data_IF_388540064618
#
_entry.id   IF_388540064618
#
_cell.length_a   1.000
_cell.length_b   1.000
_cell.length_c   1.000
_cell.angle_alpha   90.00
_cell.angle_beta   90.00
_cell.angle_gamma   90.00
#
_symmetry.space_group_name_H-M   'P 1'
#
loop_
_entity.id
_entity.type
_entity.pdbx_description
1 polymer ?
#
# COMPACT_ATOMS: atom_id res chain seq x y z
N UNK A 1 7.96 -10.66 -29.72
CA UNK A 1 6.62 -9.86 -29.87
C UNK A 1 6.04 -9.77 -28.89
N UNK A 2 5.14 -10.86 -27.85
CA UNK A 2 4.45 -10.71 -26.61
C UNK A 2 4.92 -9.37 -25.66
N UNK A 3 6.10 -8.92 -25.40
CA UNK A 3 6.45 -8.20 -24.48
C UNK A 3 6.46 -6.70 -25.35
N UNK A 4 6.29 -6.30 -26.09
CA UNK A 4 6.14 -5.49 -27.27
C UNK A 4 4.68 -4.97 -27.02
N UNK A 5 3.33 -6.09 -27.29
CA UNK A 5 2.18 -6.58 -27.14
C UNK A 5 1.99 -6.12 -25.81
N UNK A 6 2.50 -5.91 -24.56
CA UNK A 6 2.04 -5.96 -23.65
C UNK A 6 2.33 -4.31 -23.02
N UNK A 7 3.46 -3.92 -23.55
CA UNK A 7 3.96 -2.35 -23.53
C UNK A 7 3.19 -1.42 -23.94
N UNK A 8 2.29 -2.16 -25.40
CA UNK A 8 1.74 -1.54 -26.28
C UNK A 8 0.40 -1.09 -25.65
N UNK A 9 -0.05 -2.48 -24.94
CA UNK A 9 -1.83 -2.28 -24.35
C UNK A 9 -1.27 -1.62 -23.23
N UNK A 10 -0.68 -1.21 -22.27
CA UNK A 10 -0.15 -0.69 -21.02
C UNK A 10 -0.18 0.73 -21.98
N UNK A 11 0.38 0.96 -22.97
CA UNK A 11 0.32 2.08 -23.67
C UNK A 11 -0.80 3.20 -23.94
N UNK A 12 -1.51 2.02 -24.89
CA UNK A 12 -3.01 1.88 -25.04
C UNK A 12 -3.37 2.42 -23.71
N UNK A 13 -3.54 2.04 -23.03
CA UNK A 13 -4.53 2.06 -21.95
C UNK A 13 -4.24 3.65 -21.64
N UNK A 14 -3.54 4.10 -22.07
CA UNK A 14 -2.91 5.78 -21.51
C UNK A 14 -3.38 6.55 -22.22
N UNK A 15 -3.58 5.96 -23.66
CA UNK A 15 -3.80 6.75 -25.05
C UNK A 15 -5.13 6.70 -24.84
N UNK A 16 -5.98 5.95 -24.33
CA UNK A 16 -7.07 5.43 -24.62
C UNK A 16 -8.24 7.01 -24.24
N UNK A 17 -9.21 7.35 -24.71
CA UNK A 17 -10.02 8.78 -24.19
C UNK A 17 -10.50 8.18 -23.31
N UNK A 18 -10.71 8.60 -21.74
CA UNK A 18 -11.40 8.26 -20.31
C UNK A 18 -12.18 7.29 -20.58
N UNK A 19 -13.32 7.98 -21.54
CA UNK A 19 -14.60 7.15 -21.40
C UNK A 19 -14.28 5.62 -22.08
N UNK A 20 -13.43 5.13 -23.02
CA UNK A 20 -13.13 3.76 -23.20
C UNK A 20 -12.63 3.22 -22.00
N UNK A 21 -11.27 3.82 -20.87
CA UNK A 21 -11.12 2.81 -19.74
C UNK A 21 -11.91 2.67 -18.73
N UNK A 22 -12.82 3.62 -18.63
CA UNK A 22 -14.25 3.36 -17.76
C UNK A 22 -15.09 2.32 -18.25
N UNK A 23 -15.73 2.33 -19.43
CA UNK A 23 -16.24 1.30 -20.16
C UNK A 23 -15.46 -0.42 -20.12
N UNK A 24 -14.24 -0.63 -20.12
CA UNK A 24 -13.17 -1.50 -19.62
C UNK A 24 -13.20 -2.04 -18.57
N UNK A 25 -13.37 -1.31 -17.75
CA UNK A 25 -13.31 -0.94 -16.02
C UNK A 25 -14.77 -1.21 -15.87
N UNK A 26 -15.84 -1.09 -16.40
CA UNK A 26 -16.99 -1.47 -15.80
C UNK A 26 -17.48 -2.85 -15.87
N UNK A 27 -17.46 -3.49 -17.40
CA UNK A 27 -17.43 -4.51 -17.45
C UNK A 27 -16.36 -5.51 -17.31
N UNK A 28 -15.07 -4.89 -16.50
CA UNK A 28 -14.42 -6.20 -16.31
C UNK A 28 -15.09 -6.79 -15.14
N UNK A 29 -15.46 -5.43 -13.86
CA UNK A 29 -16.12 -5.36 -12.95
C UNK A 29 -17.71 -6.48 -12.76
N UNK A 30 -18.22 -6.02 -13.71
CA UNK A 30 -19.57 -7.25 -13.61
C UNK A 30 -19.45 -8.50 -14.10
N UNK A 31 -17.77 -9.11 -14.44
CA UNK A 31 -17.97 -10.15 -14.82
C UNK A 31 -16.75 -10.83 -13.43
N UNK A 32 -16.07 -9.88 -13.06
CA UNK A 32 -14.80 -10.61 -11.79
C UNK A 32 -15.45 -10.21 -10.02
N UNK A 33 -16.81 -9.27 -10.33
CA UNK A 33 -17.02 -9.22 -9.04
C UNK A 33 -18.54 -9.26 -9.01
N UNK A 34 -18.94 -9.75 -7.76
CA UNK A 34 -20.11 -9.42 -7.33
C UNK A 34 -20.47 -8.40 -6.49
N UNK A 35 -21.15 -7.10 -6.76
CA UNK A 35 -21.03 -5.85 -5.89
C UNK A 35 -22.20 -5.78 -5.34
N UNK A 36 -22.56 -5.84 -3.85
CA UNK A 36 -23.94 -4.96 -2.65
C UNK A 36 -23.46 -4.14 -2.72
N UNK A 37 -24.80 -3.20 -2.52
CA UNK A 37 -24.80 -1.73 -1.53
C UNK A 37 -25.15 -2.01 -0.53
N UNK A 38 -24.30 -1.49 0.58
CA UNK A 38 -24.65 -1.97 2.11
C UNK A 38 -25.42 -0.76 2.52
N UNK A 39 -25.28 0.55 2.36
CA UNK A 39 -25.64 2.07 3.14
C UNK A 39 -25.56 2.44 1.41
N UNK A 40 -25.27 3.87 1.63
CA UNK A 40 -25.62 5.23 0.73
C UNK A 40 -23.78 5.47 0.35
N UNK A 41 -22.78 4.82 1.20
CA UNK A 41 -21.42 5.04 1.03
C UNK A 41 -20.90 3.61 0.85
N UNK A 42 -21.50 2.80 1.00
CA UNK A 42 -20.28 1.40 1.51
C UNK A 42 -21.03 0.51 0.52
N UNK A 43 -20.39 0.13 -0.17
CA UNK A 43 -20.31 -1.44 -0.81
C UNK A 43 -19.32 -2.42 -0.63
N UNK A 44 -20.31 -3.79 -0.87
CA UNK A 44 -19.35 -4.45 -0.47
C UNK A 44 -19.25 -5.34 -1.72
N UNK A 45 -17.75 -5.49 -1.96
CA UNK A 45 -17.11 -6.37 -3.71
C UNK A 45 -16.85 -7.80 -3.08
N UNK A 46 -17.07 -8.31 -3.87
CA UNK A 46 -16.67 -9.91 -3.64
C UNK A 46 -16.32 -10.00 -5.13
N UNK A 47 -14.72 -10.97 -4.69
CA UNK A 47 -13.56 -11.09 -5.92
C UNK A 47 -14.25 -12.79 -6.66
N UNK A 48 -14.98 -12.76 -7.44
CA UNK A 48 -15.82 -14.40 -7.55
C UNK A 48 -14.65 -15.53 -7.60
N UNK A 49 -13.89 -14.95 -8.54
CA UNK A 49 -12.01 -16.17 -8.51
C UNK A 49 -11.43 -16.16 -7.53
N UNK A 50 -11.34 -15.61 -6.43
CA UNK A 50 -10.47 -15.45 -5.49
C UNK A 50 -11.50 -16.18 -3.90
N UNK A 51 -12.69 -16.01 -4.36
CA UNK A 51 -13.78 -16.01 -2.91
C UNK A 51 -13.30 -15.41 -1.85
N UNK A 52 -12.97 -13.79 -2.08
CA UNK A 52 -12.61 -12.53 -1.24
C UNK A 52 -13.26 -11.33 -1.26
N UNK A 53 -13.76 -11.28 -0.36
CA UNK A 53 -14.77 -10.36 -0.06
C UNK A 53 -13.83 -9.43 0.51
N UNK A 54 -14.57 -7.75 0.28
CA UNK A 54 -14.13 -6.20 0.32
C UNK A 54 -15.06 -4.88 0.47
N UNK A 55 -14.64 -4.09 1.24
CA UNK A 55 -15.84 -3.07 1.81
C UNK A 55 -15.14 -1.36 0.97
N UNK A 56 -16.12 -0.83 0.12
CA UNK A 56 -15.65 -0.04 -0.87
C UNK A 56 -16.46 1.23 -0.03
N UNK A 57 -15.48 2.44 -0.12
CA UNK A 57 -15.58 3.27 0.59
C UNK A 57 -17.00 4.38 -0.05
N UNK A 58 -17.25 4.01 -1.67
CA UNK A 58 -18.02 5.07 -2.26
C UNK A 58 -19.04 3.98 -3.54
N UNK A 59 -19.24 4.60 -4.43
CA UNK A 59 -19.75 4.48 -5.46
C UNK A 59 -19.29 3.45 -6.65
N UNK A 60 -19.02 2.39 -6.71
CA UNK A 60 -17.99 1.61 -7.81
C UNK A 60 -18.02 2.38 -9.05
N UNK A 61 -16.56 2.55 -9.48
CA UNK A 61 -16.30 3.16 -10.41
C UNK A 61 -14.91 2.44 -10.77
N UNK A 62 -14.25 3.21 -12.10
CA UNK A 62 -12.65 2.37 -12.33
C UNK A 62 -11.65 2.72 -11.62
N UNK A 63 -11.98 3.45 -10.21
CA UNK A 63 -10.70 3.26 -9.27
C UNK A 63 -11.01 2.25 -8.17
N UNK A 64 -11.90 1.28 -8.17
CA UNK A 64 -12.02 0.40 -7.71
C UNK A 64 -11.72 -0.94 -8.14
N UNK A 65 -11.95 -0.97 -10.03
CA UNK A 65 -11.24 -1.94 -11.10
C UNK A 65 -9.60 -1.89 -10.59
N UNK A 66 -9.13 -0.53 -10.58
CA UNK A 66 -8.09 -0.27 -10.48
C UNK A 66 -6.69 -1.20 -9.34
N UNK A 67 -7.70 -0.69 -8.05
CA UNK A 67 -7.67 -1.28 -6.60
C UNK A 67 -6.96 -2.60 -6.65
N UNK A 68 -8.05 -3.34 -7.64
CA UNK A 68 -8.37 -5.21 -7.67
C UNK A 68 -7.21 -5.23 -8.54
N UNK A 69 -6.66 -4.75 -9.73
CA UNK A 69 -5.47 -4.77 -10.89
C UNK A 69 -4.45 -4.86 -10.04
N UNK A 70 -4.49 -3.71 -8.91
CA UNK A 70 -2.79 -3.56 -8.18
C UNK A 70 -2.67 -4.43 -7.81
N UNK A 71 -3.50 -5.02 -7.00
CA UNK A 71 -3.10 -6.38 -6.09
C UNK A 71 -3.23 -7.83 -6.83
N UNK A 72 -4.15 -7.97 -7.93
CA UNK A 72 -4.00 -9.06 -8.33
C UNK A 72 -3.30 -9.17 -9.61
N UNK A 73 -2.54 -8.27 -10.20
CA UNK A 73 -2.19 -8.06 -11.58
C UNK A 73 -1.08 -8.18 -11.71
N UNK A 74 -0.10 -9.33 -11.82
CA UNK A 74 1.71 -9.48 -11.40
C UNK A 74 2.36 -8.71 -12.36
N UNK A 75 1.85 -7.96 -13.64
CA UNK A 75 2.21 -7.14 -14.79
C UNK A 75 1.64 -5.53 -13.89
N UNK A 76 1.08 -5.03 -12.73
CA UNK A 76 0.59 -4.22 -12.56
C UNK A 76 2.22 -3.67 -12.30
N UNK A 77 2.40 -2.61 -11.97
CA UNK A 77 3.64 -1.72 -11.70
C UNK A 77 3.43 -1.58 -10.27
N UNK A 78 2.23 -1.78 -9.58
CA UNK A 78 2.15 -1.55 -8.29
C UNK A 78 2.13 -2.91 -6.90
N UNK A 79 2.21 -4.08 -8.14
CA UNK A 79 1.95 -5.20 -7.69
C UNK A 79 3.32 -5.56 -6.42
N UNK A 80 2.89 -5.24 -5.26
CA UNK A 80 4.11 -5.30 -3.83
C UNK A 80 4.61 -6.50 -3.90
N UNK A 81 4.32 -7.59 -4.34
CA UNK A 81 5.11 -9.43 -4.31
C UNK A 81 5.62 -9.62 -4.96
N UNK A 82 5.73 -8.70 -6.37
CA UNK A 82 6.80 -9.44 -7.47
C UNK A 82 8.22 -9.07 -7.03
N UNK A 83 8.82 -10.16 -7.71
CA UNK A 83 10.24 -10.13 -7.66
C UNK A 83 11.46 -8.68 -7.14
N UNK A 84 11.98 -8.54 -6.32
CA UNK A 84 12.64 -9.41 -5.55
C UNK A 84 12.14 -9.89 -4.33
N UNK A 85 10.67 -9.34 -3.72
CA UNK A 85 10.01 -10.01 -2.75
C UNK A 85 9.87 -11.47 -2.81
N UNK A 86 10.50 -12.01 -1.53
CA UNK A 86 10.00 -13.59 -1.14
C UNK A 86 9.06 -13.19 -0.17
N UNK A 87 8.11 -13.81 -0.15
CA UNK A 87 7.32 -14.08 0.88
C UNK A 87 6.34 -15.96 1.17
N UNK A 88 6.61 -15.87 2.59
CA UNK A 88 6.01 -17.13 2.68
C UNK A 88 4.89 -17.31 3.71
N UNK A 89 4.20 -18.24 4.20
CA UNK A 89 3.16 -18.20 4.79
C UNK A 89 4.16 -18.11 6.91
N UNK A 90 4.80 -17.84 6.53
CA UNK A 90 5.41 -17.87 7.86
C UNK A 90 6.33 -16.14 8.15
N UNK A 91 5.88 -15.31 7.58
CA UNK A 91 6.31 -13.83 6.79
C UNK A 91 5.29 -13.01 8.11
N UNK A 92 5.84 -11.93 8.39
CA UNK A 92 5.10 -10.67 9.15
C UNK A 92 4.88 -9.76 8.05
N UNK A 93 4.09 -9.22 7.69
CA UNK A 93 3.96 -7.62 7.15
C UNK A 93 3.43 -6.34 7.67
N UNK A 94 4.19 -5.63 7.79
CA UNK A 94 3.94 -4.37 8.10
C UNK A 94 3.40 -3.53 6.88
N UNK A 95 1.49 -3.52 6.66
CA UNK A 95 1.43 -2.39 5.63
C UNK A 95 0.76 -0.64 6.20
N UNK A 96 1.44 -0.04 5.36
CA UNK A 96 1.50 1.04 6.16
C UNK A 96 0.42 1.90 4.84
N UNK A 97 -0.48 2.20 5.29
CA UNK A 97 -1.50 2.77 4.29
C UNK A 97 -2.53 1.69 3.32
N UNK A 98 -2.74 0.66 4.74
CA UNK A 98 -3.44 -0.20 4.47
C UNK A 98 -5.01 -0.04 3.59
N UNK A 99 -5.71 0.96 3.85
CA UNK A 99 -7.42 1.25 3.44
C UNK A 99 -7.86 0.48 3.50
N UNK A 100 -8.90 -0.63 2.67
CA UNK A 100 -9.58 -1.03 2.72
C UNK A 100 -9.51 -2.34 2.93
N UNK A 101 -8.29 -2.77 2.95
CA UNK A 101 -7.10 -3.90 3.58
C UNK A 101 -7.43 -5.23 1.85
N UNK A 102 -7.69 -4.83 1.32
CA UNK A 102 -7.46 -5.57 -0.10
C UNK A 102 -5.90 -5.85 0.11
N UNK A 103 -4.64 -5.72 0.20
CA UNK A 103 -3.61 -6.15 -0.23
C UNK A 103 -3.39 -7.26 1.48
N UNK A 104 -3.88 -7.25 2.47
CA UNK A 104 -3.50 -7.46 4.13
C UNK A 104 -4.25 -9.21 3.15
N UNK A 105 -5.67 -8.88 2.90
CA UNK A 105 -6.23 -9.94 2.61
C UNK A 105 -5.77 -10.73 1.23
N UNK A 106 -5.41 -10.35 0.58
CA UNK A 106 -4.77 -11.41 -0.42
C UNK A 106 -3.69 -11.88 -0.38
N UNK A 107 -2.33 -11.57 1.01
CA UNK A 107 -1.87 -11.61 1.24
C UNK A 107 -1.84 -13.06 2.27
N UNK A 108 -2.63 -13.20 2.61
CA UNK A 108 -3.16 -14.15 3.90
C UNK A 108 -3.82 -15.11 3.14
N UNK A 109 -4.84 -14.86 2.40
CA UNK A 109 -5.64 -16.05 1.55
C UNK A 109 -4.60 -17.07 0.53
N UNK A 110 -3.80 -16.09 0.14
CA UNK A 110 -2.77 -16.70 -0.86
C UNK A 110 -1.27 -17.50 -0.07
N UNK A 111 -1.58 -17.59 1.07
CA UNK A 111 -0.38 -18.03 2.14
C UNK A 111 1.08 -17.13 2.23
N UNK A 112 1.24 -16.15 1.63
CA UNK A 112 2.66 -14.91 1.76
C UNK A 112 2.67 -14.63 3.01
N UNK A 113 1.66 -14.66 4.11
CA UNK A 113 1.95 -14.30 5.59
C UNK A 113 1.40 -15.15 6.04
N UNK A 114 2.05 -14.84 7.57
CA UNK A 114 0.89 -15.58 9.06
C UNK A 114 0.59 -14.37 9.72
N UNK A 115 0.89 -13.56 9.23
CA UNK A 115 0.12 -12.10 9.91
C UNK A 115 0.29 -10.63 9.23
N UNK A 116 -0.82 -10.15 9.14
CA UNK A 116 -0.55 -8.35 8.66
C UNK A 116 -0.88 -7.83 9.93
N UNK A 117 0.22 -6.45 9.89
CA UNK A 117 -0.22 -5.55 10.76
C UNK A 117 -0.37 -4.57 10.17
N UNK A 118 -2.09 -3.47 10.11
CA UNK A 118 -2.29 -2.83 9.17
C UNK A 118 -2.12 -1.42 9.78
N UNK A 119 -1.92 -0.84 9.14
CA UNK A 119 -1.48 0.77 9.60
C UNK A 119 -2.56 1.94 8.73
N UNK A 120 -3.64 2.26 9.22
CA UNK A 120 -4.29 2.72 8.83
C UNK A 120 -5.08 4.07 9.61
N UNK A 121 -4.99 5.06 9.06
CA UNK A 121 -5.30 6.33 9.83
C UNK A 121 -6.69 6.41 9.85
N UNK A 122 -7.41 6.78 9.07
CA UNK A 122 -8.67 6.87 8.62
C UNK A 122 -9.49 5.78 9.25
N UNK A 123 -10.32 6.49 10.29
CA UNK A 123 -11.49 5.68 11.09
C UNK A 123 -12.85 5.27 10.19
N UNK A 124 -12.95 5.24 9.07
CA UNK A 124 -13.65 4.90 8.28
C UNK A 124 -13.29 3.74 7.22
N UNK A 125 -11.91 3.88 6.75
CA UNK A 125 -11.06 2.84 5.76
C UNK A 125 -10.84 1.90 7.28
N UNK A 126 -10.50 2.22 8.07
CA UNK A 126 -10.30 1.15 9.64
C UNK A 126 -11.20 0.31 9.72
N UNK A 127 -12.42 0.88 9.97
CA UNK A 127 -13.60 0.07 10.14
C UNK A 127 -14.02 -0.99 8.66
N UNK A 128 -13.82 -0.31 7.24
CA UNK A 128 -14.09 -1.11 6.07
C UNK A 128 -12.93 -2.39 6.66
N UNK A 129 -11.85 -2.01 6.59
CA UNK A 129 -10.62 -3.08 6.66
C UNK A 129 -11.06 -4.67 7.91
N UNK A 130 -11.48 -3.67 8.82
CA UNK A 130 -12.15 -4.78 10.23
C UNK A 130 -13.52 -5.70 9.91
N UNK A 131 -14.68 -4.79 8.84
CA UNK A 131 -15.40 -5.62 8.42
C UNK A 131 -15.27 -6.87 7.36
N UNK A 132 -14.13 -6.43 6.50
CA UNK A 132 -13.44 -7.17 5.61
C UNK A 132 -12.65 -8.35 5.89
N UNK A 133 -11.86 -8.29 6.86
CA UNK A 133 -11.43 -9.29 7.50
C UNK A 133 -12.02 -10.07 8.57
N UNK A 134 -13.35 -9.82 8.73
CA UNK A 134 -14.62 -10.59 9.43
C UNK A 134 -14.95 -11.39 8.51
N UNK A 135 -15.55 -10.73 7.81
CA UNK A 135 -16.07 -11.91 6.29
C UNK A 135 -15.52 -12.48 5.93
N UNK A 136 -14.36 -12.35 5.79
CA UNK A 136 -13.39 -13.27 4.91
C UNK A 136 -12.41 -14.61 5.95
N UNK A 137 -12.93 -14.41 7.31
CA UNK A 137 -12.36 -15.19 8.63
C UNK A 137 -11.09 -15.03 9.01
N UNK A 138 -10.80 -14.01 8.69
CA UNK A 138 -9.26 -13.32 8.76
C UNK A 138 -8.34 -12.68 10.15
N UNK A 139 -9.65 -12.36 11.03
CA UNK A 139 -9.70 -11.46 12.05
C UNK A 139 -8.23 -11.72 13.03
N UNK A 140 -8.26 -13.02 13.28
CA UNK A 140 -6.89 -13.15 13.78
C UNK A 140 -5.58 -13.39 13.58
N UNK A 141 -5.77 -12.69 12.09
CA UNK A 141 -4.15 -12.74 11.64
C UNK A 141 -3.41 -11.60 10.93
N UNK A 142 -4.82 -10.56 11.44
CA UNK A 142 -4.49 -8.69 11.32
C UNK A 142 -5.35 -8.10 12.47
N UNK A 143 -3.72 -7.33 12.37
CA UNK A 143 -3.86 -6.42 13.87
C UNK A 143 -4.26 -4.89 12.60
N UNK A 144 -4.76 -4.55 13.66
CA UNK A 144 -5.00 -2.57 13.28
C UNK A 144 -5.21 -1.60 13.69
N UNK A 145 -3.57 -0.95 13.42
CA UNK A 145 -3.88 0.29 14.38
C UNK A 145 -4.03 1.75 13.24
N UNK A 146 -4.71 2.29 14.01
CA UNK A 146 -5.71 3.59 14.19
C UNK A 146 -4.40 4.52 13.79
N UNK A 147 -3.25 4.47 13.21
CA UNK A 147 -2.51 5.48 13.24
C UNK A 147 -1.43 5.65 11.85
N UNK A 148 -0.98 6.78 11.47
CA UNK A 148 -0.20 6.67 10.65
C UNK A 148 1.37 6.65 10.47
N UNK A 149 2.27 6.06 9.58
CA UNK A 149 3.28 5.92 10.26
C UNK A 149 4.20 7.24 9.45
N UNK A 150 5.33 7.08 10.04
CA UNK A 150 6.11 8.48 9.76
C UNK A 150 7.45 8.07 10.15
N UNK A 151 8.14 8.93 10.73
CA UNK A 151 9.50 9.33 11.60
C UNK A 151 9.95 9.81 12.25
N UNK A 152 8.68 9.95 13.29
CA UNK A 152 8.44 10.33 14.66
C UNK A 152 7.19 9.78 15.11
N UNK A 153 7.38 9.85 16.50
CA UNK A 153 5.96 9.68 17.33
C UNK A 153 5.31 11.12 17.50
N UNK A 154 3.90 11.22 17.30
CA UNK A 154 3.00 12.57 17.86
C UNK A 154 1.41 12.59 17.46
N UNK A 155 1.18 13.76 16.98
CA UNK A 155 0.54 13.66 16.33
C UNK A 155 0.45 14.65 14.81
N UNK A 156 0.03 14.30 13.66
CA UNK A 156 0.25 15.01 12.58
C UNK A 156 -1.19 15.55 11.87
N UNK A 157 -1.47 15.91 10.51
CA UNK A 157 -2.36 16.56 9.73
C UNK A 157 -1.88 16.14 8.39
N UNK A 158 -2.34 15.47 7.48
CA UNK A 158 -2.30 15.23 5.94
C UNK A 158 -2.47 16.92 5.33
N UNK A 159 -1.54 17.01 4.69
CA UNK A 159 -1.80 17.99 4.17
C UNK A 159 -1.58 17.59 2.17
N UNK A 160 -2.69 18.35 1.54
CA UNK A 160 -2.41 18.36 0.26
C UNK A 160 -1.24 19.62 -0.14
N UNK A 161 -0.37 18.66 -0.75
CA UNK A 161 0.97 19.78 -1.45
C UNK A 161 0.04 20.73 -2.78
N UNK A 162 1.61 21.61 -3.28
CA UNK A 162 1.06 22.15 -4.63
C UNK A 162 0.73 21.02 -5.82
N UNK A 163 1.01 19.79 -5.68
CA UNK A 163 0.65 18.89 -6.62
C UNK A 163 -0.63 18.25 -5.93
N UNK A 164 -1.93 18.34 -6.28
CA UNK A 164 -2.57 17.51 -6.07
C UNK A 164 -3.17 16.05 -5.83
N UNK A 165 -1.77 15.43 -6.60
CA UNK A 165 -1.41 14.03 -6.54
C UNK A 165 -0.82 14.00 -5.21
N UNK A 166 -0.48 15.05 -4.53
CA UNK A 166 0.74 14.60 -3.52
C UNK A 166 0.29 15.27 -2.46
N UNK A 167 0.29 14.21 -1.09
CA UNK A 167 0.24 14.71 0.18
C UNK A 167 1.20 14.93 0.69
N UNK A 168 1.56 15.39 2.33
CA UNK A 168 2.63 15.00 2.74
C UNK A 168 2.07 15.49 4.32
N UNK A 169 2.67 14.08 5.50
CA UNK A 169 2.60 14.80 7.28
C UNK A 169 3.27 15.82 7.22
N UNK A 170 2.25 16.86 8.01
CA UNK A 170 2.40 18.03 8.63
C UNK A 170 2.56 17.59 10.22
N UNK A 171 3.91 17.38 11.05
CA UNK A 171 3.47 17.24 12.45
C UNK A 171 3.19 18.23 13.00
N UNK A 172 2.66 18.36 13.99
CA UNK A 172 1.98 19.03 15.14
C UNK A 172 2.52 19.23 16.31
N UNK A 173 2.84 20.73 16.92
CA UNK A 173 3.72 20.85 18.42
C UNK A 173 2.98 19.92 19.16
N UNK A 174 3.77 19.53 20.16
CA UNK A 174 3.14 19.27 20.83
C UNK A 174 1.72 20.08 22.16
N UNK A 175 0.84 19.21 22.41
CA UNK A 175 -0.71 19.77 23.04
C UNK A 175 -1.47 20.30 21.99
N UNK A 176 -1.05 20.55 20.84
CA UNK A 176 -1.60 21.20 19.48
C UNK A 176 -3.38 20.16 19.45
N UNK A 177 -4.21 20.80 19.19
CA UNK A 177 -5.27 20.02 19.16
C UNK A 177 -5.78 20.61 17.96
N UNK A 178 -6.49 19.30 17.02
CA UNK A 178 -6.79 20.12 15.37
C UNK A 178 -7.76 18.31 15.59
N UNK A 179 -9.00 19.51 14.41
CA UNK A 179 -10.23 18.31 14.50
C UNK A 179 -9.60 16.95 13.71
N UNK A 180 -8.66 17.20 12.32
CA UNK A 180 -8.36 16.44 11.34
C UNK A 180 -6.56 15.94 11.90
N UNK A 181 -6.38 15.89 13.40
CA UNK A 181 -5.08 15.71 13.70
C UNK A 181 -5.20 13.98 13.81
N UNK A 182 -3.88 13.35 12.94
CA UNK A 182 -4.00 11.77 13.08
C UNK A 182 -2.62 11.48 13.91
N UNK A 183 -2.94 10.43 14.96
CA UNK A 183 -2.13 9.87 15.99
C UNK A 183 -0.61 9.51 14.98
N UNK A 184 0.03 9.51 15.28
CA UNK A 184 1.11 8.60 14.31
C UNK A 184 2.20 7.93 15.27
N UNK A 185 3.16 7.22 14.47
CA UNK A 185 3.91 6.20 15.13
C UNK A 185 5.23 6.18 14.60
N UNK A 186 6.56 5.54 15.06
CA UNK A 186 7.70 4.84 14.44
C UNK A 186 7.49 3.40 13.84
N UNK A 187 7.47 2.91 13.01
CA UNK A 187 7.88 1.30 12.88
C UNK A 187 8.28 0.62 14.24
N UNK A 188 10.01 1.40 14.28
CA UNK A 188 10.73 1.09 15.10
C UNK A 188 10.47 1.39 16.77
N UNK A 189 9.36 2.33 16.82
CA UNK A 189 8.61 2.71 18.28
C UNK A 189 7.63 1.14 18.60
N UNK A 190 6.88 1.27 17.39
CA UNK A 190 5.72 0.36 17.55
C UNK A 190 6.55 -1.06 17.89
N UNK A 191 7.45 -1.74 16.93
CA UNK A 191 7.66 -2.92 17.40
C UNK A 191 8.56 -2.99 18.49
N UNK A 192 8.99 -2.35 19.08
CA UNK A 192 9.46 -2.25 20.24
C UNK A 192 8.77 -2.07 21.57
N UNK A 193 7.53 -1.42 21.35
CA UNK A 193 5.92 -1.53 22.61
C UNK A 193 5.29 -2.99 22.06
N UNK A 194 5.18 -3.60 21.08
CA UNK A 194 4.75 -5.03 20.68
C UNK A 194 5.56 -6.09 20.99
N UNK A 195 6.73 -6.09 21.41
CA UNK A 195 8.05 -7.31 21.03
C UNK A 195 7.98 -7.81 19.88
N UNK A 196 8.06 -6.97 19.08
CA UNK A 196 8.35 -7.28 17.60
C UNK A 196 9.57 -7.32 17.08
N UNK A 197 9.67 -8.69 16.63
CA UNK A 197 11.04 -8.20 15.74
C UNK A 197 11.18 -8.91 14.10
N UNK A 198 11.74 -8.01 13.86
CA UNK A 198 11.13 -8.39 11.85
C UNK A 198 12.40 -9.10 11.47
N UNK A 199 12.21 -10.16 10.40
CA UNK A 199 13.35 -10.39 10.13
C UNK A 199 13.38 -10.33 8.59
N UNK A 200 14.40 -10.95 7.49
CA UNK A 200 14.76 -11.21 6.13
C UNK A 200 13.68 -11.69 5.48
N UNK A 201 12.86 -12.49 6.32
CA UNK A 201 11.72 -12.84 5.32
C UNK A 201 10.39 -12.19 5.82
N UNK A 202 10.15 -11.21 6.53
CA UNK A 202 9.19 -10.25 6.47
C UNK A 202 9.17 -9.24 5.83
N UNK A 203 8.11 -8.12 5.87
CA UNK A 203 7.77 -7.26 4.50
C UNK A 203 7.34 -5.81 4.80
N UNK A 204 8.16 -4.64 5.10
CA UNK A 204 7.42 -3.41 5.35
C UNK A 204 6.90 -3.10 3.81
N UNK A 205 5.56 -2.99 3.73
CA UNK A 205 4.93 -2.63 2.62
C UNK A 205 4.36 -0.84 2.90
N UNK A 206 4.30 -0.17 2.32
CA UNK A 206 3.83 1.10 2.23
C UNK A 206 3.38 2.37 1.42
N UNK A 207 2.24 2.82 1.33
CA UNK A 207 1.68 3.61 0.42
C UNK A 207 0.99 4.63 0.74
N UNK A 208 2.01 5.83 1.55
CA UNK A 208 1.15 6.30 2.72
C UNK A 208 1.42 7.79 2.23
N UNK A 209 1.00 8.20 0.88
CA UNK A 209 0.51 9.20 0.50
C UNK A 209 1.60 10.31 0.43
N UNK A 210 2.70 10.00 0.55
CA UNK A 210 3.75 10.81 0.56
C UNK A 210 5.05 11.19 1.60
N UNK A 211 4.28 10.45 2.81
CA UNK A 211 5.13 9.72 3.64
C UNK A 211 5.91 8.73 3.96
N UNK A 212 5.91 8.22 2.45
CA UNK A 212 6.85 7.41 2.37
C UNK A 212 8.40 6.82 2.65
N UNK A 213 8.87 8.03 2.36
CA UNK A 213 10.21 8.22 3.06
C UNK A 213 10.36 8.16 4.53
N UNK A 214 9.42 8.83 5.03
CA UNK A 214 9.74 9.10 6.30
C UNK A 214 9.16 8.01 6.84
N UNK A 215 8.20 6.98 6.17
CA UNK A 215 7.50 5.28 6.58
C UNK A 215 9.85 4.87 7.24
N UNK A 216 10.48 5.05 6.09
CA UNK A 216 11.39 3.97 6.02
C UNK A 216 12.44 4.64 6.50
N UNK A 217 12.58 5.97 7.20
CA UNK A 217 13.47 6.68 8.49
C UNK A 217 12.64 6.15 9.76
N UNK A 218 11.49 5.86 10.23
CA UNK A 218 10.88 5.36 11.17
C UNK A 218 11.03 3.84 11.39
N UNK A 219 11.17 3.50 10.51
CA UNK A 219 11.75 2.14 10.61
C UNK A 219 13.59 1.36 10.49
N UNK A 220 14.15 2.78 10.76
CA UNK A 220 16.09 2.64 10.57
C UNK A 220 16.59 1.39 11.06
N UNK A 221 15.71 1.05 13.03
CA UNK A 221 16.34 0.16 13.78
C UNK A 221 16.01 -0.91 13.20
N UNK A 222 15.32 -1.40 12.39
CA UNK A 222 14.27 -2.65 12.29
C UNK A 222 15.55 -3.27 10.42
N UNK A 223 15.54 -2.12 9.66
CA UNK A 223 16.43 -2.37 8.64
C UNK A 223 17.34 -2.36 8.71
N UNK A 224 18.11 -1.74 9.75
CA UNK A 224 19.54 -1.74 9.91
C UNK A 224 19.96 -2.84 10.94
N UNK A 225 19.05 -3.43 11.32
CA UNK A 225 19.30 -5.21 12.17
C UNK A 225 19.01 -6.20 11.59
N UNK A 226 18.09 -6.40 11.33
CA UNK A 226 16.99 -7.38 10.96
C UNK A 226 16.91 -8.00 9.26
N UNK A 227 17.26 -6.21 8.85
CA UNK A 227 16.69 -6.13 6.95
C UNK A 227 15.71 -6.98 6.29
N UNK A 228 14.18 -6.45 6.72
CA UNK A 228 13.14 -6.80 6.22
C UNK A 228 13.61 -6.28 4.66
N UNK A 229 12.61 -7.09 4.01
CA UNK A 229 12.10 -6.73 2.75
C UNK A 229 11.23 -5.49 2.41
N UNK A 230 11.29 -4.49 1.62
CA UNK A 230 10.76 -3.57 1.38
C UNK A 230 10.20 -3.51 -0.19
N UNK A 231 8.49 -3.00 0.28
CA UNK A 231 8.12 -2.32 -1.24
C UNK A 231 7.50 -1.36 -1.15
N UNK A 232 7.78 -0.08 -1.21
CA UNK A 232 7.34 1.03 -0.69
C UNK A 232 6.75 2.42 -2.50
N UNK A 233 6.01 2.36 -2.57
CA UNK A 233 5.31 3.57 -3.49
C UNK A 233 6.31 4.72 -3.11
N UNK A 234 6.70 4.87 -4.53
CA UNK A 234 7.74 6.52 -4.74
C UNK A 234 6.80 7.58 -5.48
N UNK A 235 6.15 7.66 -6.36
CA UNK A 235 5.15 8.57 -7.19
C UNK A 235 5.11 9.92 -6.57
N UNK A 236 4.96 9.80 -5.54
CA UNK A 236 4.13 10.71 -4.00
C UNK A 236 5.13 12.43 -4.35
N UNK A 237 5.89 11.90 -4.22
CA UNK A 237 6.82 13.28 -3.94
C UNK A 237 8.19 13.21 -5.13
N UNK A 238 8.46 14.29 -5.72
CA UNK A 238 9.40 14.50 -7.01
C UNK A 238 10.73 13.78 -5.88
N UNK A 239 11.27 13.00 -6.68
CA UNK A 239 12.93 12.67 -6.29
C UNK A 239 13.01 11.52 -5.06
N UNK A 240 11.38 10.84 -5.17
CA UNK A 240 11.46 9.96 -3.85
C UNK A 240 12.28 8.80 -4.21
N UNK A 241 12.35 8.17 -5.21
CA UNK A 241 12.71 7.65 -5.34
C UNK A 241 14.58 7.42 -4.99
N UNK A 242 15.18 8.30 -6.03
CA UNK A 242 15.99 8.41 -5.76
C UNK A 242 17.16 8.72 -4.11
N UNK A 243 16.24 9.37 -3.50
CA UNK A 243 16.03 9.53 -2.04
C UNK A 243 16.29 8.08 -0.95
N UNK A 244 14.92 7.57 -1.28
CA UNK A 244 15.19 6.53 -1.01
C UNK A 244 16.05 4.96 -1.45
N UNK A 245 16.68 5.12 -2.52
CA UNK A 245 17.69 4.60 -3.00
C UNK A 245 19.18 4.92 -2.02
N UNK A 246 19.58 6.10 -1.83
CA UNK A 246 20.09 7.04 -1.18
C UNK A 246 20.33 6.48 -0.01
N UNK A 247 19.03 6.34 0.69
CA UNK A 247 19.24 6.14 1.94
C UNK A 247 19.03 4.66 2.38
N UNK A 248 18.60 4.21 1.62
CA UNK A 248 18.66 2.30 1.74
C UNK A 248 20.07 2.18 1.97
N UNK A 249 20.75 2.28 0.53
CA UNK A 249 22.31 2.21 0.59
C UNK A 249 23.11 2.66 1.28
N UNK A 250 22.69 3.61 2.59
CA UNK A 250 23.48 3.89 3.69
C UNK A 250 23.31 3.35 4.33
N UNK A 251 21.81 2.82 4.79
CA UNK A 251 21.71 2.33 6.27
C UNK A 251 21.78 0.82 5.66
N UNK A 252 22.01 0.00 4.97
CA UNK A 252 22.02 -1.32 4.75
C UNK A 252 22.36 -1.46 3.16
N UNK A 253 23.97 -1.59 2.61
CA UNK A 253 24.28 -1.61 1.20
C UNK A 253 24.12 -3.25 0.98
N UNK A 254 23.78 -3.96 1.41
CA UNK A 254 23.35 -5.74 1.04
C UNK A 254 22.00 -5.79 0.40
N UNK A 255 21.25 -4.67 0.35
CA UNK A 255 20.09 -4.67 -0.49
C UNK A 255 20.20 -4.89 -1.57
N UNK A 256 19.50 -5.56 -2.26
CA UNK A 256 19.14 -5.41 -4.11
C UNK A 256 17.68 -4.42 -3.94
N UNK A 257 17.94 -3.58 -4.86
CA UNK A 257 16.65 -2.48 -4.78
C UNK A 257 16.95 -2.38 -6.10
N UNK A 258 15.55 -2.81 -6.52
CA UNK A 258 14.63 -2.38 -7.92
C UNK A 258 14.03 -1.31 -8.09
N UNK A 259 13.51 -0.62 -8.95
CA UNK A 259 12.76 0.17 -9.15
C UNK A 259 11.71 -0.32 -10.41
N UNK A 260 10.65 -0.37 -10.16
CA UNK A 260 9.24 -0.79 -10.96
C UNK A 260 7.83 -0.25 -11.35
N UNK A 261 7.93 -0.29 -12.97
CA UNK A 261 7.36 0.78 -13.67
C UNK A 261 7.58 2.19 -13.46
N UNK A 262 6.29 2.71 -14.57
CA UNK A 262 6.48 4.44 -14.37
C UNK A 262 5.02 4.85 -13.93
N UNK A 263 4.72 5.56 -13.20
CA UNK A 263 3.53 6.54 -13.06
C UNK A 263 3.49 7.56 -14.93
N UNK A 264 2.41 7.45 -15.17
CA UNK A 264 2.09 8.34 -16.42
C UNK A 264 0.91 9.27 -15.65
N UNK A 265 0.60 9.47 -14.42
CA UNK A 265 -0.81 10.07 -14.09
C UNK A 265 0.02 11.06 -13.53
N UNK A 266 1.25 11.01 -13.32
CA UNK A 266 2.13 12.56 -12.26
C UNK A 266 2.49 13.33 -13.59
N UNK A 267 3.33 14.39 -13.13
CA UNK A 267 3.13 15.59 -14.29
C UNK A 267 4.39 15.33 -15.00
N UNK A 268 5.18 14.41 -14.44
CA UNK A 268 6.15 13.54 -14.81
C UNK A 268 6.75 12.34 -14.59
N UNK A 269 6.87 11.75 -15.89
CA UNK A 269 6.75 10.00 -15.19
C UNK A 269 7.67 10.00 -14.02
N UNK A 270 7.49 9.17 -12.96
CA UNK A 270 8.03 8.54 -11.94
C UNK A 270 8.16 7.34 -11.87
N UNK A 271 9.46 6.52 -11.12
CA UNK A 271 8.91 5.19 -10.74
C UNK A 271 8.05 4.96 -9.97
N UNK A 272 6.95 3.82 -10.01
CA UNK A 272 5.78 3.75 -9.34
C UNK A 272 6.35 3.11 -7.81
N UNK A 273 7.18 1.89 -8.18
CA UNK A 273 6.99 0.80 -6.73
C UNK A 273 9.09 0.73 -6.14
N UNK A 274 9.64 1.25 -5.60
CA UNK A 274 10.78 0.65 -5.10
C UNK A 274 10.72 -0.76 -4.17
N UNK A 275 11.40 -2.06 -4.93
CA UNK A 275 11.69 -3.02 -4.32
C UNK A 275 12.83 -3.16 -3.63
N UNK A 276 12.93 -3.96 -2.41
CA UNK A 276 14.33 -3.94 -1.95
C UNK A 276 14.21 -5.32 -1.46
N UNK A 277 15.14 -6.47 -1.47
CA UNK A 277 15.63 -7.43 -0.28
C UNK A 277 17.38 -7.74 -0.28
N UNK A 278 17.80 -8.41 1.01
CA UNK A 278 18.88 -9.02 0.79
C UNK A 278 19.01 -10.49 0.39
N UNK A 279 17.71 -11.41 0.25
CA UNK A 279 17.51 -12.75 0.06
C UNK A 279 17.94 -12.67 -1.93
#
# INVERSE_FOLDING_TARGET
MQRMISIMLQLHLVILPSRIHTKIATKKLEIETDITQINESTWQVRLIKNDLSFFWPSKPDHNLYFSIEQEFSIKNPHHYTSAPIHLSKNSTIIDVGACEGLFAFRTLSQGLAKRVICFEPSEKMASLLKHGAEVNGLSSFIEIEQSGVGNQNGKARMRVGDNPDAGYMEFLPDGATHSDAITTTTIDHYCREKEIELDQNDLIKADAEGADLDVLIGAEDQIRRNSPQIAITTYHVDYHAERMIDWLRKINPEYKIRLQGLSFWTTFPRPVLIQASTL
#
